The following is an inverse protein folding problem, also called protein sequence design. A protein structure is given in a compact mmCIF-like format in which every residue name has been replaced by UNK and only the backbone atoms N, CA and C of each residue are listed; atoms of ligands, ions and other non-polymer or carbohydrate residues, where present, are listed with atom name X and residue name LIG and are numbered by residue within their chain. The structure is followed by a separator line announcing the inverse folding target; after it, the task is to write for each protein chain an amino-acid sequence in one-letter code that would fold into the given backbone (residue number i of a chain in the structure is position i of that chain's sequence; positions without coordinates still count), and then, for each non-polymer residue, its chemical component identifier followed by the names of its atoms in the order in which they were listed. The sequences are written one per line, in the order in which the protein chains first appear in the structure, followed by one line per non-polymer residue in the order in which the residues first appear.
data_IF_486483235495
#
_entry.id   IF_486483235495
#
_cell.length_a   1.000
_cell.length_b   1.000
_cell.length_c   1.000
_cell.angle_alpha   90.00
_cell.angle_beta   90.00
_cell.angle_gamma   90.00
#
_symmetry.space_group_name_H-M   'P 1'
#
loop_
_entity.id
_entity.type
_entity.pdbx_description
1 polymer ?
#
# COMPACT_ATOMS: atom_id res chain seq x y z
N UNK A 1 -41.86 9.96 -7.11
CA UNK A 1 -40.12 10.74 -6.91
C UNK A 1 -39.36 9.58 -6.75
N UNK A 2 -38.20 8.81 -7.04
CA UNK A 2 -36.98 8.34 -6.56
C UNK A 2 -36.48 8.82 -5.79
N UNK A 3 -36.89 8.63 -4.39
CA UNK A 3 -36.14 9.01 -3.29
C UNK A 3 -34.67 8.98 -3.38
N UNK A 4 -33.50 9.67 -3.06
CA UNK A 4 -32.23 9.55 -3.50
C UNK A 4 -31.43 8.81 -1.64
N UNK A 5 -31.08 7.98 -1.94
CA UNK A 5 -30.36 7.23 -0.90
C UNK A 5 -28.72 7.28 -0.99
N UNK A 6 -28.43 7.39 0.08
CA UNK A 6 -27.15 6.86 0.32
C UNK A 6 -26.73 5.75 0.21
N UNK A 7 -25.25 5.13 -1.11
CA UNK A 7 -24.89 3.87 -0.85
C UNK A 7 -24.85 3.09 0.09
N UNK A 8 -24.58 2.13 0.25
CA UNK A 8 -23.53 1.23 1.39
C UNK A 8 -22.12 1.57 1.26
N UNK A 9 -21.54 1.99 1.91
CA UNK A 9 -20.26 1.89 2.21
C UNK A 9 -19.00 1.16 1.41
N UNK A 10 -18.44 1.36 0.91
CA UNK A 10 -17.73 0.29 -0.08
C UNK A 10 -16.34 0.16 0.46
N UNK A 11 -16.13 0.51 1.50
CA UNK A 11 -14.89 0.27 2.35
C UNK A 11 -15.16 -0.80 3.50
N UNK A 12 -15.74 -2.02 3.32
CA UNK A 12 -15.98 -2.54 4.53
C UNK A 12 -15.23 -3.36 4.97
N UNK A 13 -14.19 -3.59 5.90
CA UNK A 13 -12.85 -4.11 6.41
C UNK A 13 -12.65 -4.05 8.05
N UNK A 14 -11.55 -5.00 8.08
CA UNK A 14 -11.47 -4.67 9.58
C UNK A 14 -10.11 -3.49 9.94
N UNK A 15 -10.44 -2.85 10.92
CA UNK A 15 -9.26 -2.12 10.86
C UNK A 15 -8.09 -2.65 11.62
N UNK A 16 -7.33 -3.03 11.36
CA UNK A 16 -5.78 -3.48 12.14
C UNK A 16 -4.56 -2.06 12.43
N UNK A 17 -3.97 -2.39 13.42
CA UNK A 17 -2.68 -1.82 14.32
C UNK A 17 -1.70 -2.70 13.60
N UNK A 18 -1.16 -2.28 12.85
CA UNK A 18 0.18 -2.95 12.56
C UNK A 18 1.81 -1.91 12.80
N UNK A 19 2.85 -2.27 13.03
CA UNK A 19 3.82 -1.33 13.07
C UNK A 19 4.47 -1.12 11.70
N UNK A 20 4.70 0.01 11.75
CA UNK A 20 5.52 0.12 10.53
C UNK A 20 6.82 -0.98 9.84
N UNK A 21 7.46 -2.00 11.04
CA UNK A 21 8.66 -2.74 10.98
C UNK A 21 7.90 -4.27 10.29
N UNK A 22 6.59 -4.48 10.77
CA UNK A 22 5.97 -5.33 10.09
C UNK A 22 5.62 -5.89 8.76
N UNK A 23 5.71 -4.23 7.75
CA UNK A 23 5.89 -4.15 6.20
C UNK A 23 7.06 -4.95 5.34
N UNK A 24 8.36 -5.49 6.84
CA UNK A 24 9.19 -6.34 6.45
C UNK A 24 9.71 -7.45 7.25
N UNK A 25 9.04 -7.38 8.28
CA UNK A 25 9.55 -8.18 9.19
C UNK A 25 8.26 -9.18 8.96
N UNK A 26 8.62 -10.97 9.58
CA UNK A 26 7.57 -12.08 8.88
C UNK A 26 7.95 -12.21 7.74
N UNK A 27 6.77 -13.03 7.48
CA UNK A 27 6.72 -14.02 6.07
C UNK A 27 6.40 -13.00 5.37
N UNK A 28 7.70 -12.81 4.06
CA UNK A 28 7.03 -11.95 2.33
C UNK A 28 5.52 -12.12 1.80
N UNK A 29 5.14 -11.68 1.66
CA UNK A 29 4.29 -11.88 0.34
C UNK A 29 4.73 -12.24 -1.29
N UNK A 30 4.66 -12.92 -1.46
CA UNK A 30 5.03 -13.38 -2.75
C UNK A 30 3.78 -12.85 -3.99
N UNK A 31 4.34 -12.22 -5.41
CA UNK A 31 3.47 -12.17 -6.47
C UNK A 31 3.14 -13.74 -6.58
N UNK A 32 1.83 -13.52 -7.02
CA UNK A 32 1.32 -14.60 -7.26
C UNK A 32 0.96 -14.44 -9.36
N UNK A 33 1.17 -13.61 -9.57
CA UNK A 33 1.52 -12.89 -11.09
C UNK A 33 2.93 -12.46 -11.43
N UNK A 34 3.11 -12.51 -12.74
CA UNK A 34 4.21 -12.41 -12.82
C UNK A 34 4.50 -10.47 -13.28
N UNK A 35 3.42 -10.20 -13.54
CA UNK A 35 2.50 -8.83 -13.94
C UNK A 35 2.62 -7.84 -12.65
N UNK A 36 2.63 -8.67 -11.25
CA UNK A 36 2.15 -7.81 -10.21
C UNK A 36 3.91 -7.37 -9.74
N UNK A 37 3.82 -6.31 -8.42
CA UNK A 37 5.14 -5.61 -8.25
C UNK A 37 5.09 -6.27 -6.70
N UNK A 38 6.24 -6.70 -5.97
CA UNK A 38 6.59 -6.39 -4.71
C UNK A 38 6.78 -5.73 -4.25
N UNK A 39 6.75 -5.32 -3.05
CA UNK A 39 7.08 -3.75 -2.18
C UNK A 39 7.22 -3.90 -0.47
N UNK A 40 8.27 -4.32 -0.51
CA UNK A 40 7.94 -5.45 1.04
C UNK A 40 7.28 -6.44 0.79
N UNK A 41 6.78 -6.87 2.08
CA UNK A 41 5.43 -8.09 2.69
C UNK A 41 4.38 -7.50 2.04
N UNK A 42 4.42 -6.57 0.76
CA UNK A 42 2.93 -6.58 0.18
C UNK A 42 3.19 -6.62 -1.01
N UNK A 43 2.13 -6.93 -2.21
CA UNK A 43 1.92 -7.21 -3.28
C UNK A 43 1.27 -5.89 -3.98
N UNK A 44 1.52 -5.61 -5.59
CA UNK A 44 0.69 -4.51 -5.67
C UNK A 44 -0.11 -5.18 -7.08
N UNK A 45 -1.35 -4.88 -7.64
CA UNK A 45 -1.66 -5.39 -8.51
C UNK A 45 -1.31 -4.64 -9.95
N UNK A 46 -0.99 -5.35 -10.89
CA UNK A 46 -0.24 -4.87 -12.10
C UNK A 46 -0.43 -3.85 -13.03
N UNK A 47 -1.87 -2.95 -12.69
CA UNK A 47 -2.26 -2.05 -13.24
C UNK A 47 -2.16 -0.76 -12.33
N UNK A 48 -1.49 -0.76 -11.01
CA UNK A 48 -1.48 -0.19 -10.50
C UNK A 48 -0.57 1.10 -10.63
N UNK A 49 -0.35 2.84 -10.68
CA UNK A 49 0.97 3.18 -11.08
C UNK A 49 2.00 3.08 -10.78
N UNK A 50 2.93 3.16 -10.95
CA UNK A 50 4.43 3.37 -10.63
C UNK A 50 4.35 4.69 -9.27
N UNK A 51 5.54 4.37 -8.47
CA UNK A 51 5.52 5.33 -7.72
C UNK A 51 5.78 6.67 -8.15
N UNK A 52 5.40 7.66 -7.61
CA UNK A 52 5.55 9.00 -8.06
C UNK A 52 5.56 10.18 -7.18
N UNK A 53 5.81 9.92 -6.06
CA UNK A 53 6.19 11.19 -5.01
C UNK A 53 7.45 11.85 -5.38
N UNK A 54 7.77 12.75 -5.37
CA UNK A 54 9.52 12.96 -5.72
C UNK A 54 9.85 12.94 -4.16
N UNK A 55 11.60 12.67 -4.69
CA UNK A 55 12.50 12.45 -3.56
C UNK A 55 11.95 13.08 -2.09
N UNK A 56 11.45 14.91 -2.52
CA UNK A 56 11.34 15.83 -1.15
C UNK A 56 9.78 15.68 -0.70
N UNK A 57 8.79 15.07 -1.49
CA UNK A 57 7.78 14.52 -0.42
C UNK A 57 8.16 13.23 0.10
N UNK A 58 8.88 12.39 -0.20
CA UNK A 58 9.37 11.23 0.50
C UNK A 58 10.11 11.62 2.02
N UNK A 59 11.39 12.51 1.87
CA UNK A 59 11.86 12.37 2.95
C UNK A 59 10.81 13.49 4.08
N UNK A 60 9.78 14.50 3.68
CA UNK A 60 8.83 15.08 4.42
C UNK A 60 8.48 13.98 4.98
N UNK A 61 7.66 13.02 4.74
CA UNK A 61 6.67 12.09 5.23
C UNK A 61 7.75 11.19 6.19
N UNK A 62 8.57 10.58 5.99
CA UNK A 62 9.55 10.23 6.55
C UNK A 62 9.95 10.88 8.06
N UNK A 63 10.75 12.47 7.35
CA UNK A 63 10.72 13.45 8.36
C UNK A 63 9.22 13.12 9.75
N UNK A 64 7.96 13.68 9.00
CA UNK A 64 7.12 14.07 9.50
C UNK A 64 6.70 12.28 10.90
N UNK A 65 7.18 11.07 10.51
CA UNK A 65 7.42 9.94 11.45
C UNK A 65 8.07 10.49 12.45
N UNK A 66 9.11 10.74 12.12
CA UNK A 66 9.97 10.92 13.24
C UNK A 66 9.81 12.31 14.20
N UNK A 67 9.15 13.30 13.42
CA UNK A 67 8.37 14.07 14.84
C UNK A 67 6.94 13.89 15.08
N UNK A 68 6.30 12.69 14.97
CA UNK A 68 5.13 12.29 15.49
C UNK A 68 3.94 12.90 15.01
N UNK A 69 3.53 13.15 13.74
CA UNK A 69 2.73 13.37 12.66
C UNK A 69 1.83 12.34 12.26
N UNK A 70 2.55 11.31 12.86
CA UNK A 70 1.71 9.79 12.14
C UNK A 70 1.91 9.36 10.24
N UNK A 71 1.61 8.23 10.42
CA UNK A 71 1.99 7.76 9.19
C UNK A 71 0.32 7.46 8.12
N UNK A 72 -0.89 7.82 8.38
CA UNK A 72 -2.06 8.00 7.98
C UNK A 72 -2.07 6.48 7.76
N UNK A 73 -2.53 5.77 6.65
CA UNK A 73 -2.87 4.12 7.01
C UNK A 73 -3.17 3.43 5.19
N UNK A 74 -2.84 2.54 5.41
CA UNK A 74 -2.64 1.53 3.88
C UNK A 74 -4.03 0.94 4.02
N UNK A 75 -4.24 0.55 2.84
CA UNK A 75 -5.59 -0.40 2.46
C UNK A 75 -5.19 -1.66 1.55
N UNK A 76 -5.71 -2.89 1.88
CA UNK A 76 -5.20 -3.89 1.17
C UNK A 76 -6.54 -4.88 1.06
N UNK A 77 -6.60 -5.39 -0.29
CA UNK A 77 -7.55 -6.47 -0.24
C UNK A 77 -7.14 -7.70 0.77
N UNK A 78 -8.69 -8.42 1.27
CA UNK A 78 -8.62 -9.38 2.08
C UNK A 78 -6.97 -10.70 1.49
N UNK A 79 -7.15 -11.27 2.53
CA UNK A 79 -6.39 -12.47 2.49
C UNK A 79 -7.46 -13.81 2.19
N UNK A 80 -7.14 -14.35 0.70
CA UNK A 80 -7.57 -15.71 0.68
C UNK A 80 -6.30 -16.90 0.12
N UNK A 81 -6.92 -17.91 0.39
CA UNK A 81 -6.08 -19.11 -0.14
C UNK A 81 -7.06 -20.36 -1.03
N UNK A 82 -6.27 -20.47 -1.84
CA UNK A 82 -6.82 -22.28 -2.17
C UNK A 82 -6.35 -23.03 -1.54
N UNK A 83 -7.25 -24.07 -2.22
CA UNK A 83 -6.71 -25.29 -1.74
C UNK A 83 -5.07 -26.20 -1.74
N UNK A 84 -5.06 -25.83 -2.74
CA UNK A 84 -3.00 -26.06 -2.58
C UNK A 84 -2.55 -25.12 -1.50
N UNK A 85 -2.91 -23.95 -0.57
CA UNK A 85 -2.64 -23.19 -0.07
C UNK A 85 -1.82 -22.24 -0.44
N UNK A 86 -2.21 -21.66 -1.69
CA UNK A 86 -1.64 -20.91 -2.34
C UNK A 86 -2.37 -19.43 -2.20
N UNK A 87 -2.07 -18.58 -1.83
CA UNK A 87 -2.62 -17.10 -2.42
C UNK A 87 -3.92 -16.93 -3.42
N UNK A 88 -4.91 -17.00 -3.81
CA UNK A 88 -5.74 -16.94 -4.74
C UNK A 88 -5.08 -15.48 -5.67
N UNK A 89 -5.94 -15.29 -6.43
CA UNK A 89 -5.92 -13.80 -7.58
C UNK A 89 -6.13 -12.94 -6.47
N UNK A 90 -4.90 -11.85 -6.26
CA UNK A 90 -5.96 -10.65 -5.99
C UNK A 90 -5.59 -10.41 -4.29
N UNK A 91 -5.62 -11.44 -3.76
CA UNK A 91 -4.89 -12.14 -2.19
C UNK A 91 -3.97 -11.14 -2.02
N UNK A 92 -4.42 -10.39 -1.17
CA UNK A 92 -3.73 -9.06 -0.14
C UNK A 92 -3.22 -8.11 -1.07
N UNK A 93 -3.65 -7.97 -2.16
CA UNK A 93 -2.91 -6.65 -2.92
C UNK A 93 -3.22 -5.45 -2.45
N UNK A 94 -2.01 -4.60 -2.29
CA UNK A 94 -2.22 -3.06 -1.96
C UNK A 94 -2.93 -2.00 -3.09
N UNK A 95 -4.04 -1.44 -2.30
CA UNK A 95 -4.79 -0.68 -2.53
C UNK A 95 -4.69 0.71 -2.36
N UNK A 96 -3.61 1.19 -1.67
CA UNK A 96 -3.93 2.43 -1.31
C UNK A 96 -2.39 2.32 0.20
N UNK A 97 -1.86 3.53 -0.41
CA UNK A 97 -0.64 3.41 0.79
C UNK A 97 1.03 3.60 -0.40
N UNK A 98 0.71 3.20 -1.28
CA UNK A 98 2.04 2.91 -2.10
C UNK A 98 2.91 3.64 -2.07
N UNK A 99 2.92 4.95 -1.95
CA UNK A 99 4.08 6.16 -1.75
C UNK A 99 4.12 6.10 -0.73
N UNK A 100 3.79 5.92 0.61
CA UNK A 100 4.22 6.22 1.84
C UNK A 100 5.07 4.98 2.14
N UNK A 101 4.78 3.75 1.86
CA UNK A 101 5.33 2.69 1.61
C UNK A 101 6.77 2.67 0.80
N UNK A 102 6.64 3.24 -0.41
CA UNK A 102 7.79 3.46 -1.14
C UNK A 102 8.36 3.98 0.10
N UNK A 103 8.12 5.18 0.10
CA UNK A 103 9.06 6.59 0.86
C UNK A 103 10.14 5.68 2.21
N UNK A 104 8.87 4.48 2.85
CA UNK A 104 9.53 3.39 3.50
C UNK A 104 10.65 2.85 3.21
N UNK A 105 10.09 2.28 2.59
CA UNK A 105 11.60 0.92 1.97
C UNK A 105 12.49 1.50 1.40
N UNK A 106 12.38 2.80 0.68
CA UNK A 106 13.75 3.53 0.49
C UNK A 106 14.79 4.46 1.69
N UNK A 107 13.58 4.62 2.68
CA UNK A 107 14.84 4.55 4.42
C UNK A 107 15.50 3.83 4.60
N UNK A 108 14.82 2.96 4.46
CA UNK A 108 15.41 1.09 5.70
C UNK A 108 16.94 1.05 4.71
N UNK A 109 16.12 1.08 3.56
CA UNK A 109 17.61 0.58 2.07
C UNK A 109 18.33 1.48 2.43
N UNK A 110 18.86 2.91 3.00
CA UNK A 110 19.28 4.10 2.87
C UNK A 110 19.14 4.25 1.65
N UNK A 111 18.90 4.37 0.79
CA UNK A 111 18.18 5.44 -0.61
C UNK A 111 18.09 6.94 -0.37
N UNK A 112 17.51 7.10 0.74
CA UNK A 112 17.02 8.45 1.06
C UNK A 112 17.48 8.77 2.78
N UNK A 113 17.55 9.95 2.53
CA UNK A 113 18.22 10.50 4.33
C UNK A 113 17.33 11.69 4.38
N UNK A 114 16.95 11.39 5.84
CA UNK A 114 15.81 12.68 6.36
C UNK A 114 17.33 13.89 7.41
N UNK A 115 16.33 15.17 7.43
CA UNK A 115 17.18 15.98 8.34
C UNK A 115 18.93 16.37 7.58
N UNK A 116 18.87 16.67 6.59
CA UNK A 116 19.50 16.88 5.96
C UNK A 116 21.11 15.81 5.83
N UNK A 117 20.78 14.64 6.12
CA UNK A 117 21.89 13.37 6.10
C UNK A 117 21.41 12.26 7.12
N UNK A 118 20.58 11.92 7.88
CA UNK A 118 20.04 10.93 8.73
C UNK A 118 19.90 9.88 8.05
N UNK A 119 20.70 8.79 7.49
CA UNK A 119 20.42 7.65 7.03
C UNK A 119 19.80 6.61 8.19
N UNK A 120 19.12 5.41 7.47
CA UNK A 120 18.45 4.52 8.55
C UNK A 120 19.67 4.02 9.09
N UNK A 121 20.78 3.37 8.35
CA UNK A 121 21.74 2.57 9.36
C UNK A 121 22.17 3.44 10.24
N UNK A 122 22.56 5.02 10.11
CA UNK A 122 23.41 5.78 11.14
C UNK A 122 22.64 5.67 12.26
N UNK A 123 21.09 5.35 12.73
CA UNK A 123 20.22 5.26 13.96
C UNK A 123 21.20 4.26 14.32
N UNK A 124 20.95 4.42 16.03
CA UNK A 124 21.05 3.56 17.04
C UNK A 124 19.42 2.39 16.88
N UNK A 125 20.09 1.59 17.75
CA UNK A 125 18.75 0.58 18.04
C UNK A 125 17.57 0.67 18.46
N UNK A 126 17.73 2.08 19.90
CA UNK A 126 16.91 2.66 20.09
C UNK A 126 15.99 3.82 19.26
N UNK A 127 16.41 4.06 18.74
CA UNK A 127 16.07 4.99 17.52
C UNK A 127 15.08 4.49 16.58
N UNK A 128 15.73 3.38 15.82
CA UNK A 128 15.05 2.63 15.14
C UNK A 128 13.73 1.99 15.74
N UNK A 129 13.75 1.20 16.61
CA UNK A 129 12.51 0.46 17.15
C UNK A 129 11.48 1.92 17.87
N UNK A 130 11.98 2.87 18.62
CA UNK A 130 11.19 3.70 19.51
C UNK A 130 10.70 5.10 18.17
N UNK A 131 11.28 5.12 17.26
CA UNK A 131 11.03 6.41 16.59
C UNK A 131 10.37 5.93 15.48
N UNK A 132 10.89 4.67 14.84
CA UNK A 132 10.21 4.45 13.36
C UNK A 132 9.86 3.03 13.28
N UNK A 133 10.64 1.97 13.75
CA UNK A 133 10.36 0.48 13.53
C UNK A 133 8.57 0.58 13.90
N UNK A 134 8.17 0.70 15.42
CA UNK A 134 7.49 -0.01 16.13
C UNK A 134 6.37 1.30 16.34
N UNK A 135 6.27 2.03 15.39
CA UNK A 135 5.29 3.34 15.33
C UNK A 135 4.60 2.57 14.60
N UNK A 136 3.16 2.89 15.02
CA UNK A 136 1.60 1.86 14.15
C UNK A 136 1.22 2.72 12.71
N UNK A 137 1.12 1.83 11.94
CA UNK A 137 0.62 2.39 10.46
C UNK A 137 -0.18 1.43 10.89
N UNK A 138 -1.70 2.33 10.76
CA UNK A 138 -2.96 1.84 10.46
C UNK A 138 -3.51 1.27 9.17
N UNK A 139 -3.91 -0.21 9.24
CA UNK A 139 -4.05 -0.96 7.39
C UNK A 139 -5.73 -1.04 7.68
N UNK A 140 -6.44 -0.76 6.96
CA UNK A 140 -7.46 -1.21 6.46
C UNK A 140 -7.62 -2.44 5.49
N UNK A 141 -7.87 -3.87 6.47
CA UNK A 141 -7.94 -4.87 5.67
C UNK A 141 -9.75 -5.08 4.77
N UNK A 142 -9.77 -5.19 3.77
CA UNK A 142 -11.21 -5.31 3.06
C UNK A 142 -11.39 -6.73 3.47
N UNK A 143 -12.55 -7.44 3.42
CA UNK A 143 -13.14 -8.41 2.88
C UNK A 143 -12.29 -8.82 1.48
N UNK A 144 -12.02 -10.30 1.27
CA UNK A 144 -11.81 -10.15 0.12
C UNK A 144 -12.73 -10.12 -0.99
N UNK A 145 -11.80 -9.87 -2.10
CA UNK A 145 -13.31 -9.28 -3.17
C UNK A 145 -12.00 -10.06 -4.80
N UNK A 146 -12.82 -10.78 -5.43
CA UNK A 146 -12.27 -11.41 -6.59
C UNK A 146 -12.49 -10.81 -7.67
N UNK A 147 -13.53 -9.42 -7.57
CA UNK A 147 -14.23 -8.90 -8.45
C UNK A 147 -12.69 -7.60 -9.02
N UNK A 148 -11.64 -7.66 -9.78
CA UNK A 148 -10.96 -6.86 -9.98
C UNK A 148 -11.37 -4.95 -11.04
N UNK A 149 -12.77 -5.18 -11.17
CA UNK A 149 -13.52 -4.23 -11.31
C UNK A 149 -13.85 -3.42 -10.03
N UNK A 150 -14.39 -3.71 -9.13
CA UNK A 150 -14.64 -3.28 -7.63
C UNK A 150 -13.39 -2.84 -7.32
N UNK A 151 -12.02 -3.84 -7.35
CA UNK A 151 -11.27 -3.26 -6.88
C UNK A 151 -10.47 -1.92 -7.79
N UNK A 152 -10.22 -1.94 -8.39
CA UNK A 152 -10.06 -1.09 -9.27
C UNK A 152 -10.65 0.70 -9.25
N UNK A 153 -12.03 0.61 -8.82
CA UNK A 153 -12.71 1.52 -8.53
C UNK A 153 -12.81 1.70 -7.32
N UNK A 154 -12.02 1.26 -5.85
CA UNK A 154 -11.84 1.24 -4.81
C UNK A 154 -10.40 2.22 -5.13
N UNK A 155 -9.82 1.87 -5.77
CA UNK A 155 -8.30 2.15 -5.84
C UNK A 155 -8.27 3.81 -6.18
N UNK A 156 -9.52 3.77 -7.19
CA UNK A 156 -9.71 5.42 -7.80
C UNK A 156 -10.01 6.26 -6.83
N UNK A 157 -11.07 5.90 -6.21
CA UNK A 157 -11.75 6.37 -4.78
C UNK A 157 -10.44 6.55 -3.80
N UNK A 158 -9.58 5.66 -3.53
CA UNK A 158 -8.95 6.11 -2.73
C UNK A 158 -7.85 6.94 -2.88
N UNK A 159 -7.40 7.01 -4.21
CA UNK A 159 -6.20 7.50 -4.99
C UNK A 159 -6.29 9.08 -5.52
N UNK A 160 -7.53 9.51 -5.00
CA UNK A 160 -8.44 10.35 -6.15
C UNK A 160 -7.78 12.03 -5.66
N UNK A 161 -6.54 11.92 -4.23
CA UNK A 161 -6.15 13.01 -3.69
C UNK A 161 -4.88 13.06 -3.42
N UNK A 162 -3.85 14.24 -2.99
CA UNK A 162 -2.58 14.58 -3.91
C UNK A 162 -2.17 14.49 -5.20
N UNK A 163 -1.35 13.65 -5.59
CA UNK A 163 -0.78 13.70 -6.75
C UNK A 163 -1.48 13.22 -7.70
N UNK A 164 -2.30 13.87 -8.17
CA UNK A 164 -3.28 13.30 -9.75
C UNK A 164 -2.62 12.64 -10.67
N UNK A 165 -3.38 11.48 -10.69
CA UNK A 165 -3.20 10.09 -12.09
C UNK A 165 -3.08 10.73 -13.38
N UNK A 166 -2.07 10.78 -13.99
CA UNK A 166 -1.86 10.88 -15.12
C UNK A 166 -2.90 10.03 -16.15
N UNK A 167 -3.33 10.70 -17.45
CA UNK A 167 -3.98 9.94 -18.60
C UNK A 167 -3.07 8.60 -18.88
N UNK A 168 -1.94 8.70 -18.67
CA UNK A 168 -1.51 6.90 -18.77
C UNK A 168 -1.39 6.15 -17.72
N UNK A 169 -1.37 6.77 -16.21
CA UNK A 169 -1.78 6.22 -15.07
C UNK A 169 -3.58 5.28 -15.18
N UNK A 170 -4.49 6.20 -15.65
CA UNK A 170 -5.72 5.95 -15.79
C UNK A 170 -6.32 4.92 -17.09
N UNK A 171 -5.45 4.80 -18.14
CA UNK A 171 -5.77 4.18 -19.40
C UNK A 171 -5.25 2.47 -18.57
N UNK A 172 -4.18 2.41 -17.40
CA UNK A 172 -3.77 1.20 -17.00
C UNK A 172 -5.29 0.90 -15.84
N UNK A 173 -6.10 1.25 -15.67
CA UNK A 173 -7.49 0.91 -15.13
C UNK A 173 -8.32 -0.10 -16.28
N UNK A 174 -8.15 1.32 -17.13
CA UNK A 174 -9.55 0.83 -18.28
C UNK A 174 -9.08 -0.43 -19.19
N UNK A 175 -7.89 -1.19 -19.23
CA UNK A 175 -7.33 -2.31 -19.50
C UNK A 175 -7.76 -3.34 -18.75
N UNK A 176 -9.27 -4.04 -19.59
CA UNK A 176 -9.82 -4.94 -19.30
C UNK A 176 -8.75 -6.49 -19.66
N UNK A 177 -8.40 -7.02 -18.52
CA UNK A 177 -7.02 -7.96 -18.55
C UNK A 177 -7.92 -9.42 -18.24
N UNK A 178 -8.51 -10.15 -18.88
CA UNK A 178 -9.11 -11.51 -18.96
C UNK A 178 -8.57 -12.16 -17.74
N UNK A 179 -8.95 -12.69 -16.30
CA UNK A 179 -8.64 -13.35 -15.70
C UNK A 179 -7.70 -14.61 -16.48
N UNK A 180 -6.72 -15.31 -15.79
CA UNK A 180 -5.83 -16.16 -16.62
C UNK A 180 -7.12 -17.38 -16.15
N UNK A 181 -7.64 -18.21 -17.54
CA UNK A 181 -8.11 -19.42 -17.47
C UNK A 181 -7.12 -20.65 -17.01
N UNK A 182 -7.62 -20.97 -15.91
CA UNK A 182 -6.97 -22.44 -14.77
C UNK A 182 -5.71 -22.68 -15.70
#
# INVERSE_FOLDING_TARGET
MKTLQLPEPILTGTQRSYTISSLWQGTAARPNQTSERQLLNLVLPSWQRPPCWSNEQQIRFIEGIFLGLGTGFYVINGREYGDDGKDLPMSGWLLDGQQRITAIARFINDEIAVFGGIRYSSLSVAEKRRRFENIVFPCIELEYQADETLLKTLYRRLNFSGTAHTLVDLALLDETREAPQD
#
